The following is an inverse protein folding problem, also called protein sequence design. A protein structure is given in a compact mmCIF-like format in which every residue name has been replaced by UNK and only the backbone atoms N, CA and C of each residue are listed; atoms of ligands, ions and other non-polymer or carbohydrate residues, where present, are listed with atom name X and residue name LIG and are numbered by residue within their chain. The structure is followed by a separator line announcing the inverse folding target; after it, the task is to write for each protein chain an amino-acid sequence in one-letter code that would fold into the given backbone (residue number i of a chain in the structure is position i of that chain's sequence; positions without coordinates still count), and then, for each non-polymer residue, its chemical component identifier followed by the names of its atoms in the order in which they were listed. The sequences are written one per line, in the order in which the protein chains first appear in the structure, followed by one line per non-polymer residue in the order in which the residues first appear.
data_IF_330429046208
#
_entry.id   IF_330429046208
#
_cell.length_a   1.000
_cell.length_b   1.000
_cell.length_c   1.000
_cell.angle_alpha   90.00
_cell.angle_beta   90.00
_cell.angle_gamma   90.00
#
_symmetry.space_group_name_H-M   'P 1'
#
loop_
_entity.id
_entity.type
_entity.pdbx_description
1 polymer ?
#
# COMPACT_ATOMS: atom_id res chain seq x y z
N UNK A 1 -4.79 47.01 -13.33
CA UNK A 1 -4.19 45.90 -12.96
C UNK A 1 -5.02 45.03 -12.83
N UNK A 2 -4.33 43.91 -13.41
CA UNK A 2 -4.68 42.25 -13.31
C UNK A 2 -4.59 41.41 -12.45
N UNK A 3 -5.68 41.06 -12.06
CA UNK A 3 -6.05 39.87 -10.89
C UNK A 3 -6.51 38.66 -11.57
N UNK A 4 -6.60 37.68 -10.62
CA UNK A 4 -7.05 35.98 -10.67
C UNK A 4 -6.50 35.41 -12.28
N UNK A 5 -5.41 35.72 -12.07
CA UNK A 5 -3.93 35.12 -12.98
C UNK A 5 -3.63 33.38 -13.49
N UNK A 6 -3.46 32.80 -14.21
CA UNK A 6 -2.86 31.08 -14.02
C UNK A 6 -1.72 31.46 -14.56
N UNK A 7 -1.18 30.33 -14.22
CA UNK A 7 0.48 30.18 -14.92
C UNK A 7 -0.13 30.29 -16.22
N UNK A 8 1.30 31.10 -16.78
CA UNK A 8 1.37 31.57 -18.16
C UNK A 8 1.95 32.61 -18.58
N UNK A 9 2.80 33.42 -19.53
CA UNK A 9 3.44 34.68 -19.78
C UNK A 9 2.43 35.49 -19.91
N UNK A 10 2.27 36.76 -19.10
CA UNK A 10 1.41 38.14 -19.79
C UNK A 10 2.59 38.89 -19.76
N UNK A 11 2.26 39.52 -21.15
CA UNK A 11 2.56 40.82 -21.63
C UNK A 11 2.20 41.92 -21.96
N UNK A 12 2.64 43.05 -20.79
CA UNK A 12 1.79 44.12 -20.88
C UNK A 12 2.18 45.18 -21.69
N UNK A 13 1.57 45.96 -22.90
CA UNK A 13 1.81 47.20 -23.72
C UNK A 13 1.60 48.52 -23.35
N UNK A 14 2.73 49.38 -23.26
CA UNK A 14 2.24 50.39 -22.82
C UNK A 14 2.22 51.06 -24.42
N UNK A 15 1.69 51.80 -24.36
CA UNK A 15 1.34 52.99 -26.15
C UNK A 15 1.28 54.63 -25.04
N UNK A 16 2.31 55.29 -25.75
CA UNK A 16 1.61 56.80 -25.20
C UNK A 16 0.86 57.03 -26.15
N UNK A 17 0.36 58.81 -26.00
CA UNK A 17 -0.24 59.50 -26.84
C UNK A 17 0.41 59.92 -28.14
N UNK A 18 1.89 59.69 -28.55
CA UNK A 18 2.31 59.64 -29.59
C UNK A 18 2.40 58.05 -30.65
N UNK A 19 2.04 57.33 -30.28
CA UNK A 19 2.04 56.15 -30.33
C UNK A 19 3.39 55.43 -30.75
N UNK A 20 4.14 55.58 -29.68
CA UNK A 20 5.33 55.08 -28.93
C UNK A 20 4.86 54.03 -28.22
N UNK A 21 5.42 52.70 -28.70
CA UNK A 21 5.24 51.30 -27.61
C UNK A 21 6.13 50.98 -26.69
N UNK A 22 6.04 50.46 -25.75
CA UNK A 22 6.78 49.56 -25.06
C UNK A 22 6.15 48.32 -24.65
N UNK A 23 7.34 47.59 -24.36
CA UNK A 23 5.87 46.10 -23.46
C UNK A 23 7.22 45.52 -22.77
N UNK A 24 6.52 44.82 -21.42
CA UNK A 24 7.12 43.91 -20.75
C UNK A 24 6.48 42.81 -20.17
N UNK A 25 6.94 41.77 -19.85
CA UNK A 25 6.44 40.19 -19.75
C UNK A 25 6.75 39.71 -18.53
N UNK A 26 6.14 38.82 -17.82
CA UNK A 26 5.91 38.24 -16.72
C UNK A 26 5.59 37.02 -17.07
N UNK A 27 6.37 35.60 -16.16
CA UNK A 27 5.86 34.22 -16.33
C UNK A 27 5.42 33.89 -14.60
N UNK A 28 4.37 33.56 -14.91
CA UNK A 28 3.62 32.96 -13.32
C UNK A 28 3.58 31.63 -13.47
N UNK A 29 4.26 30.77 -12.96
CA UNK A 29 4.45 29.31 -12.95
C UNK A 29 3.66 28.53 -12.24
N UNK A 30 3.31 27.31 -12.29
CA UNK A 30 2.72 26.20 -11.11
C UNK A 30 3.37 25.55 -10.26
N UNK A 31 2.96 24.85 -9.42
CA UNK A 31 3.88 23.42 -8.89
C UNK A 31 3.71 22.60 -9.89
N UNK A 32 4.53 21.46 -9.95
CA UNK A 32 4.52 20.33 -10.89
C UNK A 32 3.00 18.98 -10.28
N UNK A 33 2.17 19.04 -10.47
CA UNK A 33 0.96 17.76 -10.11
C UNK A 33 1.37 16.71 -9.30
N UNK A 34 0.24 16.71 -8.07
CA UNK A 34 0.76 16.22 -7.02
C UNK A 34 0.56 14.45 -7.44
N UNK A 35 1.51 13.66 -7.11
CA UNK A 35 1.37 12.43 -7.37
C UNK A 35 1.55 11.01 -6.44
N UNK A 36 0.90 10.27 -6.45
CA UNK A 36 0.71 9.75 -4.89
C UNK A 36 0.88 8.43 -5.40
N UNK A 37 1.41 7.86 -4.32
CA UNK A 37 2.02 6.39 -4.50
C UNK A 37 2.60 5.42 -3.57
N UNK A 38 2.36 4.06 -3.93
CA UNK A 38 2.29 3.18 -2.84
C UNK A 38 3.87 2.29 -3.06
N UNK A 39 4.46 2.39 -1.76
CA UNK A 39 5.82 1.38 -1.89
C UNK A 39 5.65 0.16 -1.34
N UNK A 40 6.48 0.05 0.20
CA UNK A 40 6.53 -1.68 0.25
C UNK A 40 5.11 -2.14 0.83
N UNK A 41 5.16 -3.50 0.72
CA UNK A 41 3.89 -4.27 1.58
C UNK A 41 4.49 -5.33 2.34
N UNK A 42 4.07 -5.76 3.55
CA UNK A 42 4.37 -6.45 4.72
C UNK A 42 2.71 -7.32 3.94
N UNK A 43 2.85 -8.45 3.44
CA UNK A 43 1.60 -9.24 3.62
C UNK A 43 1.42 -9.80 5.24
N UNK A 44 -0.11 -9.77 5.33
CA UNK A 44 -0.57 -11.13 6.75
C UNK A 44 -0.08 -12.27 6.74
N UNK A 45 0.52 -12.95 7.76
CA UNK A 45 1.54 -13.58 8.19
C UNK A 45 0.99 -15.29 8.17
N UNK A 46 -0.67 -15.32 8.44
CA UNK A 46 -1.50 -16.10 9.10
C UNK A 46 -2.73 -15.65 8.54
N UNK A 47 -3.55 -16.80 8.19
CA UNK A 47 -4.87 -16.49 7.82
C UNK A 47 -5.64 -16.09 8.54
N UNK A 48 -6.65 -15.07 8.53
CA UNK A 48 -7.41 -14.06 9.33
C UNK A 48 -6.35 -12.97 10.13
N UNK A 49 -5.26 -13.07 9.96
CA UNK A 49 -4.14 -12.08 10.64
C UNK A 49 -4.31 -10.71 10.35
N UNK A 50 -4.18 -9.39 11.42
CA UNK A 50 -4.03 -8.16 10.89
C UNK A 50 -2.35 -7.81 10.97
N UNK A 51 -1.21 -8.23 10.86
CA UNK A 51 -0.07 -7.91 11.22
C UNK A 51 0.45 -7.15 9.45
N UNK A 52 -0.07 -7.15 8.47
CA UNK A 52 0.37 -6.47 7.55
C UNK A 52 0.64 -5.13 7.61
N UNK A 53 1.42 -4.49 7.00
CA UNK A 53 1.90 -3.44 6.94
C UNK A 53 2.16 -2.61 5.18
N UNK A 54 1.35 -1.07 5.04
CA UNK A 54 1.57 -0.74 3.66
C UNK A 54 2.40 0.75 3.66
N UNK A 55 3.05 0.99 2.80
CA UNK A 55 3.90 2.78 2.92
C UNK A 55 3.37 3.43 1.59
N UNK A 56 3.14 4.75 1.85
CA UNK A 56 3.18 5.53 0.98
C UNK A 56 3.71 6.60 0.82
N UNK A 57 3.87 7.32 -0.48
CA UNK A 57 4.89 8.45 -0.61
C UNK A 57 4.02 9.28 -1.40
N UNK A 58 3.98 10.38 -1.45
CA UNK A 58 3.75 11.75 -2.39
C UNK A 58 4.68 12.67 -3.11
N UNK A 59 4.60 12.93 -4.30
CA UNK A 59 5.85 13.53 -5.60
C UNK A 59 5.02 14.53 -6.15
N UNK A 60 5.85 15.33 -6.27
CA UNK A 60 5.06 16.98 -6.96
C UNK A 60 3.83 17.87 -5.78
N UNK A 61 3.58 18.12 -6.49
CA UNK A 61 2.77 19.33 -5.30
C UNK A 61 3.12 20.43 -5.09
N UNK A 62 2.81 20.65 -3.68
CA UNK A 62 3.43 21.22 -2.43
C UNK A 62 3.97 20.57 -1.06
N UNK A 63 5.02 21.05 -0.54
CA UNK A 63 5.13 20.01 0.60
C UNK A 63 4.76 20.95 1.93
N UNK A 64 4.41 20.16 2.82
CA UNK A 64 4.51 19.08 3.45
C UNK A 64 3.07 18.64 2.46
N UNK A 65 3.41 17.10 3.02
CA UNK A 65 2.34 16.00 2.55
C UNK A 65 1.19 15.39 3.73
N UNK A 66 -0.07 15.44 3.52
CA UNK A 66 -0.82 14.50 4.44
C UNK A 66 -1.27 13.45 4.00
N UNK A 67 -1.51 12.32 4.71
CA UNK A 67 -1.96 10.36 4.20
C UNK A 67 -3.06 10.46 4.68
N UNK A 68 -4.15 9.94 4.57
CA UNK A 68 -5.32 9.27 4.80
C UNK A 68 -5.25 7.91 3.94
N UNK A 69 -5.67 6.80 4.90
CA UNK A 69 -5.65 5.46 4.64
C UNK A 69 -7.15 4.86 4.76
N UNK A 70 -7.53 4.02 4.14
CA UNK A 70 -9.23 3.94 3.79
C UNK A 70 -9.23 2.24 4.93
N UNK A 71 -8.43 2.64 5.90
CA UNK A 71 -8.07 1.24 6.44
C UNK A 71 -9.28 1.57 7.96
N UNK A 72 -9.69 0.54 8.74
CA UNK A 72 -10.50 0.73 9.79
C UNK A 72 -10.48 2.22 10.70
N UNK A 73 -8.93 2.03 10.90
CA UNK A 73 -7.87 2.88 11.81
C UNK A 73 -7.84 4.15 11.35
N UNK A 74 -8.52 4.94 9.97
CA UNK A 74 -8.09 6.12 8.98
C UNK A 74 -6.89 6.55 9.61
N UNK A 75 -6.02 5.31 8.91
CA UNK A 75 -4.45 6.11 9.70
C UNK A 75 -3.88 7.16 9.09
N UNK A 76 -3.28 8.26 9.52
CA UNK A 76 -2.75 9.57 8.53
C UNK A 76 -1.12 9.41 8.35
N UNK A 77 -0.42 8.45 8.67
CA UNK A 77 1.21 8.43 8.88
C UNK A 77 0.93 8.08 7.14
N UNK A 78 2.57 7.97 6.66
CA UNK A 78 3.37 7.65 5.56
C UNK A 78 2.92 6.02 5.58
N UNK A 79 3.26 5.82 6.57
CA UNK A 79 3.03 3.71 6.63
C UNK A 79 1.66 3.69 7.77
N UNK A 80 1.09 2.91 7.12
CA UNK A 80 -0.06 2.18 7.67
C UNK A 80 0.07 0.48 8.25
N UNK A 81 0.00 0.70 9.72
CA UNK A 81 0.12 -1.19 10.06
C UNK A 81 -1.06 -1.58 10.48
N UNK A 82 -0.44 -2.46 10.89
CA UNK A 82 -1.76 -3.75 11.38
C UNK A 82 -2.77 -4.12 10.67
N UNK A 83 -2.86 -4.37 9.40
CA UNK A 83 -3.57 -4.46 8.48
C UNK A 83 -3.98 -5.80 8.12
N UNK A 84 -5.37 -6.35 7.82
CA UNK A 84 -5.38 -7.90 7.34
C UNK A 84 -5.39 -7.25 5.84
N UNK A 85 -5.77 -9.09 4.81
CA UNK A 85 -5.38 -8.97 4.05
C UNK A 85 -6.91 -8.14 3.01
N UNK A 86 -6.47 -6.89 2.19
CA UNK A 86 -7.17 -6.57 1.46
C UNK A 86 -6.98 -5.34 0.32
N UNK A 87 -7.43 -4.83 -0.23
CA UNK A 87 -7.20 -3.93 -0.93
C UNK A 87 -7.36 -2.43 -0.15
N UNK A 88 -5.83 -1.26 0.15
CA UNK A 88 -6.25 -0.06 0.90
C UNK A 88 -6.01 0.52 -0.22
N UNK A 89 -6.82 2.02 -0.15
CA UNK A 89 -6.45 3.20 -1.01
C UNK A 89 -5.84 4.27 0.01
N UNK A 90 -4.66 4.73 -0.02
CA UNK A 90 -3.67 6.28 0.17
C UNK A 90 -4.56 6.96 -0.26
N UNK A 91 -4.88 8.38 0.61
CA UNK A 91 -5.24 9.82 0.08
C UNK A 91 -4.05 10.58 0.16
N UNK A 92 -3.37 10.88 -0.75
CA UNK A 92 -2.33 11.85 -0.16
C UNK A 92 -2.94 13.42 -0.88
N UNK A 93 -2.50 14.19 -0.06
CA UNK A 93 -3.00 15.85 0.36
C UNK A 93 -2.14 16.76 -0.02
N UNK A 94 -1.77 17.82 -0.39
CA UNK A 94 -0.61 18.68 -0.36
C UNK A 94 -0.73 19.87 0.31
N UNK A 95 -0.11 20.08 0.21
CA UNK A 95 0.12 21.99 1.47
C UNK A 95 -1.34 22.50 0.62
N UNK A 96 -1.02 22.92 -0.47
CA UNK A 96 -2.28 23.71 -0.90
C UNK A 96 -3.41 23.22 -1.18
N UNK A 97 -3.75 21.95 -1.01
CA UNK A 97 -4.84 21.29 -0.82
C UNK A 97 -5.61 20.32 -2.27
N UNK A 98 -4.06 20.00 -3.24
CA UNK A 98 -4.22 18.97 -4.24
C UNK A 98 -4.03 17.65 -3.55
N UNK A 99 -4.89 16.71 -4.38
CA UNK A 99 -5.23 15.66 -3.92
C UNK A 99 -4.64 14.28 -5.07
N UNK A 100 -4.16 13.35 -4.79
CA UNK A 100 -4.23 12.35 -5.12
C UNK A 100 -4.14 10.70 -4.19
N UNK A 101 -4.44 9.87 -5.37
CA UNK A 101 -4.67 8.25 -4.42
C UNK A 101 -3.99 7.57 -5.15
N UNK A 102 -3.68 6.21 -4.27
CA UNK A 102 -3.02 5.34 -4.88
C UNK A 102 -3.43 4.58 -4.08
N UNK A 103 -3.22 2.81 -4.94
CA UNK A 103 -3.92 1.97 -4.07
C UNK A 103 -2.72 0.62 -4.07
N UNK A 104 -2.87 -0.12 -2.92
CA UNK A 104 -1.87 -1.11 -2.30
C UNK A 104 -2.87 -2.82 -1.95
N UNK A 105 -2.37 -3.90 -2.43
CA UNK A 105 -3.41 -4.96 -2.00
C UNK A 105 -2.34 -5.35 -1.04
N UNK A 106 -2.67 -6.30 0.09
CA UNK A 106 -2.20 -7.07 0.63
C UNK A 106 -2.78 -8.63 0.55
N UNK A 107 -1.98 -9.57 1.07
CA UNK A 107 -2.49 -10.79 0.91
C UNK A 107 -2.51 -11.38 2.28
N UNK A 108 -3.17 -12.95 2.52
CA UNK A 108 -2.89 -13.53 3.01
C UNK A 108 -2.38 -14.93 2.49
N UNK A 109 -1.85 -16.15 3.90
CA UNK A 109 -1.98 -17.31 3.05
C UNK A 109 -3.18 -18.10 3.14
N UNK A 110 -3.44 -19.04 2.20
CA UNK A 110 -4.02 -20.07 2.22
C UNK A 110 -4.71 -20.73 3.35
N UNK A 111 -5.78 -21.20 3.75
CA UNK A 111 -6.03 -21.75 5.05
C UNK A 111 -5.37 -23.12 4.90
N UNK A 112 -4.38 -23.53 6.28
CA UNK A 112 -3.52 -24.31 6.58
C UNK A 112 -4.47 -25.73 6.53
N UNK A 113 -4.25 -26.69 5.93
CA UNK A 113 -4.86 -28.18 5.89
C UNK A 113 -3.82 -29.11 5.85
N UNK A 114 -4.24 -30.44 7.03
CA UNK A 114 -3.94 -31.38 7.53
C UNK A 114 -4.32 -32.52 6.44
N UNK A 115 -3.78 -33.49 6.01
CA UNK A 115 -3.89 -35.24 5.69
C UNK A 115 -2.74 -35.79 5.83
N UNK A 116 -3.43 -36.85 5.99
CA UNK A 116 -2.48 -38.42 5.87
C UNK A 116 -2.38 -39.06 4.45
N UNK A 117 -1.01 -38.93 4.19
CA UNK A 117 -1.16 -39.46 3.07
C UNK A 117 -0.25 -40.97 2.48
N UNK A 118 -0.45 -41.30 4.08
CA UNK A 118 0.60 -42.40 3.63
C UNK A 118 0.21 -43.29 5.23
N UNK A 119 -0.11 -44.55 5.37
CA UNK A 119 -0.15 -44.87 6.42
C UNK A 119 0.03 -47.07 6.43
N UNK A 120 0.55 -47.46 7.21
CA UNK A 120 0.97 -48.90 7.52
C UNK A 120 0.21 -49.76 9.08
N UNK A 121 -0.57 -50.44 8.85
CA UNK A 121 -1.11 -51.29 9.82
C UNK A 121 0.28 -51.98 10.26
N UNK A 122 -0.12 -52.04 11.54
CA UNK A 122 0.88 -53.39 12.51
C UNK A 122 0.54 -54.48 11.80
N UNK A 123 1.43 -55.41 11.71
CA UNK A 123 1.54 -56.85 10.23
C UNK A 123 1.17 -57.84 11.84
N UNK A 124 1.36 -58.05 13.42
CA UNK A 124 0.98 -58.60 13.62
C UNK A 124 0.57 -58.56 15.23
N UNK A 125 0.54 -58.99 16.37
CA UNK A 125 0.18 -58.92 17.35
C UNK A 125 1.30 -58.48 18.35
N UNK A 126 1.49 -57.52 19.11
CA UNK A 126 2.75 -56.41 19.37
C UNK A 126 3.64 -56.12 18.45
N UNK A 127 3.49 -56.34 17.21
CA UNK A 127 4.18 -55.19 16.55
C UNK A 127 4.71 -53.83 16.28
N UNK A 128 5.69 -53.55 15.87
CA UNK A 128 5.81 -51.83 16.19
C UNK A 128 6.46 -51.72 14.30
N UNK A 129 5.50 -51.78 13.66
CA UNK A 129 5.93 -51.75 12.22
C UNK A 129 5.01 -50.70 11.07
N UNK A 130 4.04 -50.27 11.71
CA UNK A 130 2.77 -48.98 11.56
C UNK A 130 3.51 -48.23 11.44
N UNK A 131 3.10 -47.24 10.87
CA UNK A 131 3.28 -45.74 10.97
C UNK A 131 2.39 -44.92 9.95
N UNK A 132 2.03 -43.60 10.03
CA UNK A 132 1.45 -42.49 9.44
C UNK A 132 2.48 -41.51 8.77
N UNK A 133 2.34 -41.02 7.39
CA UNK A 133 2.62 -39.68 7.25
C UNK A 133 1.55 -38.94 6.81
N UNK A 134 2.30 -37.42 7.30
CA UNK A 134 1.13 -36.57 7.00
C UNK A 134 1.88 -35.58 5.77
N UNK A 135 1.16 -35.03 4.97
CA UNK A 135 1.45 -33.43 4.41
C UNK A 135 0.46 -32.28 4.92
N UNK A 136 0.66 -31.32 4.98
CA UNK A 136 0.76 -30.00 5.38
C UNK A 136 0.47 -29.29 3.30
N UNK A 137 -1.15 -28.73 4.08
CA UNK A 137 -1.25 -27.66 2.39
C UNK A 137 -1.83 -26.44 3.29
N UNK A 138 -1.68 -25.24 2.12
CA UNK A 138 -2.19 -23.90 2.69
C UNK A 138 -0.94 -23.38 4.14
N UNK A 139 -1.37 -22.33 4.68
CA UNK A 139 -0.53 -22.03 5.59
C UNK A 139 0.81 -21.63 5.16
N UNK A 140 1.61 -21.32 6.04
CA UNK A 140 3.10 -20.59 5.90
C UNK A 140 4.05 -21.20 6.54
N UNK A 141 4.96 -21.66 5.99
CA UNK A 141 5.98 -22.43 6.32
C UNK A 141 7.14 -21.55 6.93
N UNK A 142 7.81 -22.21 8.42
CA UNK A 142 8.06 -23.86 8.43
C UNK A 142 6.59 -24.18 9.43
N UNK A 143 6.62 -25.58 9.09
CA UNK A 143 5.63 -26.29 9.90
C UNK A 143 6.29 -26.80 10.94
N UNK A 144 5.48 -27.07 12.01
CA UNK A 144 5.53 -28.11 13.36
C UNK A 144 5.34 -29.08 13.49
N UNK A 145 5.03 -30.27 13.95
CA UNK A 145 4.46 -31.89 13.74
C UNK A 145 4.61 -32.40 15.44
N UNK A 146 3.41 -31.80 15.88
CA UNK A 146 3.30 -32.83 17.43
C UNK A 146 2.95 -34.13 16.94
N UNK A 147 2.69 -35.05 17.30
CA UNK A 147 2.68 -36.68 17.95
C UNK A 147 1.69 -36.79 19.03
N UNK A 148 0.18 -37.31 19.34
CA UNK A 148 0.17 -37.56 20.38
C UNK A 148 -0.10 -39.48 20.13
N UNK A 149 0.77 -39.87 21.45
CA UNK A 149 1.53 -41.36 21.07
C UNK A 149 0.41 -41.88 22.37
N UNK A 150 -0.36 -42.91 22.09
CA UNK A 150 -0.86 -43.36 23.73
C UNK A 150 0.38 -44.16 24.03
N UNK A 151 0.38 -43.76 25.52
CA UNK A 151 1.05 -44.58 26.27
C UNK A 151 0.89 -46.33 26.83
#
# INVERSE_FOLDING_TARGET
MAIALIAGTYTVLVTDNNACTTSSSVTLTEPTTLIASTGNAVNVSCLGGADGAATATGSGGVSPYTFLWDDPGAQTNSTAIMLSAATYTVTVTDANGCIDSAAITLTEPASLVLSITDSLNITCNSGFDGYATVTPGGGTAPYTYLWDDPA
#
